data_IF_763892804600
#
_entry.id   IF_763892804600
#
_cell.length_a   1.000
_cell.length_b   1.000
_cell.length_c   1.000
_cell.angle_alpha   90.00
_cell.angle_beta   90.00
_cell.angle_gamma   90.00
#
_symmetry.space_group_name_H-M   'P 1'
#
loop_
_entity.id
_entity.type
_entity.pdbx_description
1 polymer ?
#
# COMPACT_ATOMS: atom_id res chain seq x y z
N UNK A 1 11.04 -5.44 -21.63
CA UNK A 1 11.04 -6.41 -20.54
C UNK A 1 9.29 -6.41 -20.32
N UNK A 2 8.76 -7.25 -20.81
CA UNK A 2 6.82 -7.46 -21.04
C UNK A 2 6.72 -7.27 -19.63
N UNK A 3 5.85 -6.05 -19.58
CA UNK A 3 5.10 -5.80 -18.33
C UNK A 3 3.83 -6.76 -18.31
N UNK A 4 3.94 -6.96 -17.00
CA UNK A 4 2.83 -8.04 -16.11
C UNK A 4 1.58 -7.38 -16.53
N UNK A 5 0.97 -7.94 -17.34
CA UNK A 5 -1.06 -7.96 -16.77
C UNK A 5 -1.16 -8.62 -15.88
N UNK A 6 -1.63 -8.94 -14.22
CA UNK A 6 -2.51 -9.45 -13.63
C UNK A 6 -3.31 -9.76 -14.72
N UNK A 7 -3.74 -11.07 -14.92
CA UNK A 7 -5.05 -11.77 -15.68
C UNK A 7 -6.17 -11.33 -14.70
N UNK A 8 -7.04 -10.12 -15.50
CA UNK A 8 -8.34 -9.85 -14.80
C UNK A 8 -8.62 -8.82 -13.78
N UNK A 9 -7.83 -8.29 -13.72
CA UNK A 9 -7.64 -6.82 -12.68
C UNK A 9 -7.79 -5.47 -13.43
N UNK A 10 -8.62 -4.74 -12.95
CA UNK A 10 -9.43 -3.53 -13.62
C UNK A 10 -8.38 -2.63 -13.08
N UNK A 11 -7.87 -2.67 -12.03
CA UNK A 11 -6.71 -1.15 -11.49
C UNK A 11 -5.88 -1.52 -10.42
N UNK A 12 -4.39 -1.72 -10.21
CA UNK A 12 -3.57 -1.67 -9.29
C UNK A 12 -3.45 -0.38 -9.00
N UNK A 13 -3.18 -0.39 -7.57
CA UNK A 13 -2.91 0.72 -6.82
C UNK A 13 -2.11 0.50 -6.12
N UNK A 14 -0.78 1.38 -5.94
CA UNK A 14 0.27 1.27 -4.89
C UNK A 14 -0.44 2.36 -3.51
N UNK A 15 -0.21 1.86 -2.67
CA UNK A 15 -0.01 2.43 -1.24
C UNK A 15 1.45 2.58 -1.05
N UNK A 16 2.16 3.97 -0.85
CA UNK A 16 3.08 4.29 -0.99
C UNK A 16 3.04 5.19 0.88
N UNK A 17 4.74 5.94 0.95
CA UNK A 17 4.74 6.68 2.24
C UNK A 17 6.24 7.53 1.95
N UNK A 18 6.31 8.38 2.29
CA UNK A 18 8.00 8.62 2.09
C UNK A 18 8.77 8.19 3.08
N UNK A 19 8.29 8.22 4.54
CA UNK A 19 8.16 8.15 6.27
C UNK A 19 7.42 6.78 6.71
N UNK A 20 8.60 5.74 7.24
CA UNK A 20 7.36 5.04 7.92
C UNK A 20 6.77 5.16 9.47
N UNK A 21 6.11 4.42 9.68
CA UNK A 21 4.86 4.61 10.99
C UNK A 21 3.71 5.70 10.60
N UNK A 22 3.78 5.95 9.80
CA UNK A 22 2.70 7.12 8.88
C UNK A 22 1.13 6.80 9.28
N UNK A 23 1.27 5.14 9.29
CA UNK A 23 0.06 4.03 9.58
C UNK A 23 -0.09 3.62 8.17
N UNK A 24 0.45 3.70 6.81
CA UNK A 24 0.14 3.07 5.59
C UNK A 24 -0.39 2.18 5.50
N UNK A 25 -0.51 0.76 5.91
CA UNK A 25 -0.52 -0.44 6.09
C UNK A 25 -2.28 -0.49 6.56
N UNK A 26 -2.23 0.16 7.68
CA UNK A 26 -3.47 -0.01 8.45
C UNK A 26 -4.60 1.06 7.59
N UNK A 27 -4.07 1.82 6.63
CA UNK A 27 -5.38 2.83 6.09
C UNK A 27 -5.40 1.49 4.75
N UNK A 28 -4.25 1.12 4.31
CA UNK A 28 -4.11 0.26 2.94
C UNK A 28 -5.48 -1.10 3.36
N UNK A 29 -5.31 -1.51 4.49
CA UNK A 29 -6.63 -2.42 4.67
C UNK A 29 -7.41 -2.05 4.86
N UNK A 30 -8.32 -0.93 5.92
CA UNK A 30 -9.28 -0.89 6.33
C UNK A 30 -10.12 0.30 4.32
N UNK A 31 -9.12 0.81 4.09
CA UNK A 31 -9.65 1.24 2.04
C UNK A 31 -9.77 -0.01 1.64
N UNK A 32 -9.15 -1.28 1.49
CA UNK A 32 -9.88 -2.10 0.74
C UNK A 32 -11.02 -2.62 1.60
N UNK A 33 -11.09 -2.83 3.07
CA UNK A 33 -12.20 -3.34 3.27
C UNK A 33 -13.45 -2.40 2.78
N UNK A 34 -13.60 -1.33 3.18
CA UNK A 34 -14.58 -0.34 2.78
C UNK A 34 -14.74 -0.59 1.20
N UNK A 35 -13.90 -0.54 0.45
CA UNK A 35 -14.05 -1.28 -0.95
C UNK A 35 -14.93 -2.50 -1.04
N UNK A 36 -14.70 -3.28 -0.13
CA UNK A 36 -15.21 -4.42 -0.08
C UNK A 36 -16.84 -4.61 0.18
N UNK A 37 -16.61 -3.99 1.21
CA UNK A 37 -18.34 -3.58 1.52
C UNK A 37 -18.84 -2.78 0.87
N UNK A 38 -18.63 -1.74 -0.06
CA UNK A 38 -19.13 -0.90 -1.08
C UNK A 38 -19.12 -2.02 -2.23
N UNK A 39 -19.03 -3.24 -2.42
CA UNK A 39 -19.42 -4.38 -3.03
C UNK A 39 -18.30 -4.93 -4.32
N UNK A 40 -16.69 -3.70 -4.46
CA UNK A 40 -15.97 -4.47 -4.86
C UNK A 40 -15.05 -5.88 -4.75
N UNK A 41 -14.37 -6.45 -5.41
CA UNK A 41 -13.60 -7.48 -5.59
C UNK A 41 -12.10 -6.82 -5.35
N UNK A 42 -11.98 -6.74 -4.13
CA UNK A 42 -10.34 -6.32 -3.71
C UNK A 42 -9.09 -7.05 -3.13
N UNK A 43 -8.04 -7.53 -3.91
CA UNK A 43 -7.24 -7.73 -3.14
C UNK A 43 -5.78 -6.56 -2.65
N UNK A 44 -5.31 -7.61 -1.51
CA UNK A 44 -3.87 -6.81 -0.91
C UNK A 44 -2.95 -7.44 -1.27
N UNK A 45 -1.50 -7.54 -1.86
CA UNK A 45 -0.48 -7.58 -1.98
C UNK A 45 0.28 -6.92 -1.02
N UNK A 46 0.46 -7.15 0.62
CA UNK A 46 1.73 -6.83 1.48
C UNK A 46 3.17 -6.76 0.67
N UNK A 47 3.50 -6.02 0.18
CA UNK A 47 4.49 -5.94 -0.65
C UNK A 47 6.15 -5.53 0.28
N UNK A 48 5.53 -4.96 2.08
CA UNK A 48 6.69 -4.71 2.89
C UNK A 48 7.46 -5.59 2.85
N UNK A 49 8.70 -5.60 2.32
CA UNK A 49 9.63 -7.02 2.48
C UNK A 49 10.24 -7.19 4.20
N UNK A 50 10.27 -6.49 4.58
CA UNK A 50 10.75 -5.64 5.51
C UNK A 50 10.18 -5.85 7.00
N UNK A 51 8.66 -6.13 7.00
CA UNK A 51 7.79 -5.47 8.08
C UNK A 51 6.11 -6.02 7.63
N UNK A 52 6.45 -7.34 6.97
CA UNK A 52 4.80 -7.57 6.49
C UNK A 52 3.99 -7.73 7.32
N UNK A 53 2.58 -7.34 7.79
CA UNK A 53 1.65 -6.69 8.92
C UNK A 53 0.07 -7.32 8.11
N UNK A 54 -0.24 -6.99 6.84
CA UNK A 54 -1.27 -6.85 6.17
C UNK A 54 -2.24 -7.93 6.53
N UNK A 55 -1.63 -8.73 6.55
CA UNK A 55 -1.71 -10.46 6.76
C UNK A 55 -2.74 -10.81 8.28
N UNK A 56 -1.79 -10.49 9.38
CA UNK A 56 -2.16 -10.07 10.71
C UNK A 56 -2.78 -9.13 10.59
N UNK A 57 -2.84 -7.93 10.76
CA UNK A 57 -4.59 -6.83 10.43
C UNK A 57 -6.34 -7.84 9.63
N UNK A 58 -5.87 -9.07 8.51
CA UNK A 58 -6.63 -9.41 8.39
C UNK A 58 -7.43 -10.10 9.16
N UNK A 59 -6.45 -10.45 10.38
CA UNK A 59 -7.06 -11.49 10.80
C UNK A 59 -7.06 -13.41 10.82
N UNK A 60 -5.85 -12.83 9.02
CA UNK A 60 -5.00 -14.64 8.76
C UNK A 60 -4.32 -14.75 9.65
N UNK A 61 -4.22 -15.92 9.98
CA UNK A 61 -3.36 -16.88 10.80
C UNK A 61 -1.91 -17.08 9.77
N UNK A 62 -0.60 -17.29 10.39
CA UNK A 62 0.36 -17.49 9.32
C UNK A 62 0.46 -18.86 8.67
N UNK A 63 0.37 -18.33 7.34
CA UNK A 63 -0.39 -19.21 5.82
C UNK A 63 0.82 -20.02 5.84
N UNK A 64 0.48 -20.84 5.14
CA UNK A 64 1.60 -21.54 3.84
C UNK A 64 2.86 -20.54 3.66
N UNK A 65 3.76 -21.06 3.43
CA UNK A 65 5.10 -20.90 2.58
C UNK A 65 4.81 -21.08 1.11
N UNK A 66 5.01 -20.75 0.39
CA UNK A 66 5.54 -21.09 -0.52
C UNK A 66 6.89 -21.34 -1.35
N UNK A 67 7.17 -22.54 -1.59
CA UNK A 67 8.73 -22.78 -1.94
C UNK A 67 8.70 -21.83 -3.66
N UNK A 68 10.04 -22.02 -4.04
CA UNK A 68 10.77 -21.58 -4.88
C UNK A 68 9.99 -22.07 -6.16
N UNK A 69 9.45 -21.11 -7.02
CA UNK A 69 8.58 -21.71 -8.52
C UNK A 69 6.83 -22.33 -7.95
N UNK A 70 6.07 -22.29 -7.15
CA UNK A 70 5.40 -22.87 -6.65
C UNK A 70 4.66 -21.51 -6.47
N UNK A 71 2.99 -21.95 -7.44
CA UNK A 71 1.98 -21.02 -7.43
C UNK A 71 1.49 -20.85 -6.49
N UNK A 72 1.26 -19.71 -6.08
CA UNK A 72 0.88 -18.98 -5.09
C UNK A 72 -0.75 -18.49 -4.62
N UNK A 73 -1.29 -19.07 -3.89
CA UNK A 73 -2.64 -18.84 -3.86
C UNK A 73 -3.25 -18.18 -2.51
N UNK A 74 -3.53 -16.90 -3.49
CA UNK A 74 -3.68 -16.16 -2.26
C UNK A 74 -4.83 -16.27 -1.21
N UNK A 75 -4.56 -15.83 0.10
CA UNK A 75 -5.54 -16.33 1.14
C UNK A 75 -7.03 -15.62 1.02
N UNK A 76 -7.86 -16.20 1.66
CA UNK A 76 -9.27 -15.54 1.99
C UNK A 76 -9.48 -15.05 3.18
N UNK A 77 -9.53 -13.58 3.39
CA UNK A 77 -9.76 -13.23 4.31
C UNK A 77 -11.34 -11.97 4.59
N UNK A 78 -11.48 -11.52 5.39
CA UNK A 78 -12.45 -10.85 5.79
C UNK A 78 -13.65 -10.12 4.51
N UNK A 79 -14.38 -10.37 4.49
CA UNK A 79 -15.10 -9.80 3.18
C UNK A 79 -14.91 -9.98 1.92
N UNK A 80 -14.18 -11.27 1.44
CA UNK A 80 -13.88 -11.98 0.16
C UNK A 80 -12.89 -11.50 -0.26
N UNK A 81 -12.06 -10.30 0.98
CA UNK A 81 -10.37 -10.07 -0.13
C UNK A 81 -9.25 -10.90 0.32
N UNK A 82 -8.72 -11.13 -0.93
CA UNK A 82 -8.02 -12.16 -1.58
C UNK A 82 -6.27 -11.28 -0.91
N UNK A 83 -5.67 -12.11 -0.14
CA UNK A 83 -4.45 -11.24 0.45
C UNK A 83 -3.30 -11.98 0.37
N UNK A 84 -1.83 -12.04 -0.08
CA UNK A 84 -0.82 -12.23 -0.61
C UNK A 84 0.34 -11.13 0.58
N UNK A 85 1.00 -12.13 1.01
CA UNK A 85 2.10 -11.05 1.95
C UNK A 85 3.29 -11.82 1.33
N UNK A 86 4.94 -10.74 1.30
CA UNK A 86 6.21 -11.20 1.46
C UNK A 86 6.70 -12.06 2.03
N UNK A 87 5.98 -12.47 3.34
CA UNK A 87 6.34 -13.31 4.61
C UNK A 87 6.02 -14.52 4.37
N UNK A 88 5.20 -15.11 2.66
CA UNK A 88 5.00 -16.34 2.46
C UNK A 88 5.65 -16.88 1.82
N UNK A 89 6.97 -15.79 0.73
CA UNK A 89 7.92 -16.12 -0.01
C UNK A 89 9.37 -16.66 0.96
N UNK A 90 9.29 -16.48 2.31
CA UNK A 90 10.75 -16.51 3.08
C UNK A 90 10.17 -17.94 4.22
N UNK A 91 11.49 -19.04 3.67
CA UNK A 91 11.36 -19.98 4.85
C UNK A 91 11.83 -19.58 5.75
N UNK A 92 11.62 -18.52 7.21
CA UNK A 92 11.55 -18.84 8.33
C UNK A 92 12.62 -17.90 8.64
N UNK A 93 13.74 -17.19 8.07
CA UNK A 93 14.49 -16.53 8.79
C UNK A 93 14.84 -15.30 8.03
N UNK A 94 14.26 -13.99 9.15
CA UNK A 94 13.92 -12.63 8.38
C UNK A 94 15.06 -12.76 7.02
N UNK A 95 14.71 -12.24 6.09
CA UNK A 95 14.88 -11.78 5.10
C UNK A 95 15.22 -10.26 4.93
N UNK A 96 16.98 -10.14 5.23
CA UNK A 96 17.67 -8.89 4.79
C UNK A 96 17.42 -8.32 3.42
N UNK A 97 16.53 -7.37 2.81
CA UNK A 97 16.51 -7.22 1.47
C UNK A 97 17.37 -6.24 1.10
N UNK A 98 18.46 -6.29 0.48
CA UNK A 98 19.27 -5.50 0.26
C UNK A 98 18.85 -4.72 -1.46
N UNK A 99 18.46 -3.14 -0.87
CA UNK A 99 18.27 -2.50 -2.01
C UNK A 99 19.47 -1.68 -2.85
N UNK A 100 20.56 -2.52 -2.69
CA UNK A 100 21.92 -2.19 -3.39
C UNK A 100 22.19 -2.56 -4.44
N UNK A 101 21.25 -2.03 -5.54
CA UNK A 101 21.65 -1.74 -7.06
C UNK A 101 23.00 -1.28 -7.17
N UNK A 102 24.06 -1.16 -6.77
CA UNK A 102 25.44 -0.74 -7.44
C UNK A 102 26.57 -1.60 -7.14
N UNK A 103 27.04 -1.65 -8.56
CA UNK A 103 28.07 -2.35 -9.18
C UNK A 103 29.16 -2.35 -7.97
N UNK A 104 29.09 -1.32 -7.44
CA UNK A 104 30.39 -1.00 -6.06
C UNK A 104 29.73 -1.58 -4.87
N UNK A 105 28.65 -1.99 -4.80
CA UNK A 105 28.52 -2.39 -2.94
C UNK A 105 29.12 -3.52 -2.19
N UNK A 106 29.73 -3.18 -1.52
CA UNK A 106 31.29 -4.29 -0.82
C UNK A 106 30.16 -5.93 -0.56
N UNK A 107 30.44 -7.25 -0.62
CA UNK A 107 29.90 -8.79 -0.85
C UNK A 107 29.15 -8.74 0.59
N UNK A 108 27.76 -9.24 0.70
CA UNK A 108 27.08 -9.00 1.86
C UNK A 108 28.52 -10.11 3.10
N UNK A 109 28.73 -9.22 3.95
CA UNK A 109 29.09 -10.11 5.65
C UNK A 109 28.50 -11.55 5.64
N UNK A 110 29.15 -13.01 5.91
CA UNK A 110 28.64 -14.07 6.27
C UNK A 110 28.47 -13.73 7.55
N UNK A 111 27.23 -14.48 7.69
CA UNK A 111 26.74 -14.31 9.33
C UNK A 111 27.64 -15.20 10.03
N UNK A 112 27.79 -15.15 11.41
CA UNK A 112 28.59 -16.00 12.44
C UNK A 112 28.13 -17.16 11.93
N UNK A 113 27.51 -17.86 11.56
CA UNK A 113 27.24 -19.62 10.78
C UNK A 113 26.91 -19.64 10.00
N UNK A 114 28.34 -18.75 8.70
CA UNK A 114 28.69 -19.06 7.14
C UNK A 114 27.42 -19.29 6.15
N UNK A 115 26.15 -19.03 6.50
CA UNK A 115 24.72 -18.78 5.85
C UNK A 115 25.00 -17.65 5.09
N UNK A 116 24.64 -16.99 4.11
CA UNK A 116 24.76 -16.36 3.31
C UNK A 116 23.08 -15.72 3.17
N UNK A 117 22.78 -14.46 3.54
CA UNK A 117 21.70 -14.00 3.91
C UNK A 117 20.92 -14.32 2.50
N UNK A 118 19.28 -14.38 2.29
CA UNK A 118 19.03 -15.15 1.27
C UNK A 118 18.51 -13.22 0.64
N UNK A 119 19.88 -13.66 -0.48
CA UNK A 119 19.50 -12.24 -1.44
C UNK A 119 17.87 -12.38 -2.16
N UNK A 120 16.59 -12.28 -1.34
CA UNK A 120 15.72 -12.13 -2.12
C UNK A 120 16.14 -10.93 -3.21
N UNK A 121 15.78 -10.74 -4.47
CA UNK A 121 15.59 -9.95 -5.60
C UNK A 121 14.36 -8.97 -5.09
N UNK A 122 14.42 -8.03 -5.14
CA UNK A 122 12.65 -7.35 -4.80
C UNK A 122 12.10 -7.73 -5.73
N UNK A 123 12.27 -7.37 -6.79
CA UNK A 123 11.91 -7.33 -8.45
C UNK A 123 11.14 -8.85 -8.48
N UNK A 124 12.07 -10.04 -8.11
CA UNK A 124 11.57 -11.17 -8.21
C UNK A 124 10.48 -11.46 -7.04
N UNK A 125 10.12 -11.25 -6.18
CA UNK A 125 9.46 -11.58 -4.83
C UNK A 125 8.17 -10.76 -5.45
N UNK A 126 7.93 -9.32 -5.74
CA UNK A 126 7.32 -8.97 -6.05
C UNK A 126 6.36 -9.35 -7.87
N UNK A 127 7.07 -9.64 -8.63
CA UNK A 127 6.90 -10.68 -9.53
C UNK A 127 6.07 -11.83 -9.13
N UNK A 128 6.51 -12.99 -7.99
CA UNK A 128 6.21 -14.00 -7.34
C UNK A 128 4.51 -13.54 -6.90
N UNK A 129 4.41 -12.40 -6.23
CA UNK A 129 3.59 -11.92 -5.63
C UNK A 129 2.60 -11.11 -6.49
N UNK A 130 2.65 -10.76 -7.68
CA UNK A 130 1.97 -10.13 -8.65
C UNK A 130 1.45 -11.76 -9.37
N UNK A 131 2.27 -12.55 -9.82
CA UNK A 131 1.72 -14.01 -9.99
C UNK A 131 0.73 -14.75 -9.70
N UNK A 132 0.12 -14.30 -8.17
CA UNK A 132 -0.69 -14.98 -7.60
C UNK A 132 -2.19 -15.31 -7.98
N UNK A 133 -2.61 -16.43 -7.71
CA UNK A 133 -4.08 -16.69 -8.77
C UNK A 133 -4.98 -16.29 -7.76
N UNK A 134 -5.57 -14.97 -8.24
CA UNK A 134 -6.46 -14.05 -7.49
C UNK A 134 -7.66 -14.32 -8.15
N UNK A 135 -7.93 -14.44 -9.98
CA UNK A 135 -9.29 -14.56 -10.21
C UNK A 135 -9.43 -13.05 -10.01
N UNK A 136 -10.67 -13.23 -11.07
CA UNK A 136 -11.21 -11.93 -11.33
C UNK A 136 -11.34 -10.50 -10.11
N UNK A 137 -10.25 -9.13 -10.22
CA UNK A 137 -10.86 -8.42 -9.69
C UNK A 137 -11.19 -6.85 -10.06
N UNK A 138 -11.58 -6.20 -9.07
CA UNK A 138 -12.11 -4.70 -8.94
C UNK A 138 -10.67 -4.19 -9.47
N UNK A 139 -10.06 -4.42 -7.82
CA UNK A 139 -8.92 -3.65 -7.71
C UNK A 139 -7.78 -4.53 -6.71
N UNK A 140 -6.55 -4.28 -7.05
CA UNK A 140 -5.61 -4.89 -6.61
C UNK A 140 -4.78 -3.36 -6.30
N UNK A 141 -4.69 -3.57 -4.29
CA UNK A 141 -4.18 -2.80 -3.70
C UNK A 141 -2.75 -3.16 -3.09
N UNK A 142 -1.80 -2.48 -3.51
CA UNK A 142 -0.33 -3.07 -3.05
C UNK A 142 0.45 -1.86 -1.98
N UNK A 143 0.51 -2.84 -0.89
CA UNK A 143 1.08 -2.15 0.14
C UNK A 143 2.27 -1.70 0.47
N UNK A 144 3.41 -1.10 0.06
CA UNK A 144 4.78 -0.89 0.07
C UNK A 144 5.62 -0.63 1.16
N UNK A 145 6.46 -0.97 1.14
CA UNK A 145 7.96 -0.57 2.17
C UNK A 145 7.61 0.89 2.60
N UNK A 146 7.86 1.45 3.16
CA UNK A 146 8.32 3.35 3.48
C UNK A 146 9.42 3.52 2.25
N UNK A 147 9.39 4.71 0.92
CA UNK A 147 10.33 5.13 0.90
C UNK A 147 9.83 4.47 -0.64
N UNK A 148 10.59 4.77 -1.30
CA UNK A 148 10.17 4.98 -3.21
C UNK A 148 10.60 3.85 -3.88
N UNK A 149 11.37 3.05 -3.20
CA UNK A 149 12.66 1.82 -4.21
C UNK A 149 11.96 1.02 -4.74
N UNK A 150 11.33 0.18 -3.75
CA UNK A 150 9.73 -0.86 -4.42
C UNK A 150 8.93 0.14 -5.55
N UNK A 151 8.47 1.10 -5.31
CA UNK A 151 7.74 1.87 -5.98
C UNK A 151 8.47 1.76 -7.56
N UNK A 152 9.45 2.04 -7.89
CA UNK A 152 10.22 2.21 -8.83
C UNK A 152 10.33 0.55 -9.77
N UNK A 153 10.88 -0.51 -8.54
CA UNK A 153 10.54 -1.92 -9.27
C UNK A 153 8.88 -2.50 -9.48
N UNK A 154 7.74 -1.76 -8.97
CA UNK A 154 6.93 -2.10 -9.48
C UNK A 154 6.49 -1.43 -10.07
N UNK A 155 6.36 -0.09 -10.54
CA UNK A 155 5.90 -0.08 -11.76
C UNK A 155 6.72 -0.04 -13.26
N UNK A 156 7.97 -0.72 -13.00
CA UNK A 156 8.51 -1.56 -14.26
C UNK A 156 7.96 -3.13 -14.51
N UNK A 157 7.02 -3.19 -13.74
CA UNK A 157 6.38 -4.93 -13.35
C UNK A 157 5.47 -5.32 -13.91
N UNK A 158 4.32 -3.64 -13.60
CA UNK A 158 3.12 -4.28 -13.60
C UNK A 158 2.76 -2.49 -14.22
N UNK A 159 1.03 -2.31 -15.26
CA UNK A 159 0.77 -1.19 -15.24
C UNK A 159 0.27 -0.82 -13.65
N UNK A 160 0.55 0.74 -13.03
CA UNK A 160 -0.15 1.03 -11.98
C UNK A 160 -1.33 2.21 -12.65
N UNK A 161 -2.49 2.15 -12.11
CA UNK A 161 -3.56 3.37 -12.36
C UNK A 161 -3.08 4.60 -11.98
N UNK A 162 -2.18 4.07 -10.48
CA UNK A 162 -1.45 5.04 -9.99
C UNK A 162 -0.81 4.97 -8.31
N UNK A 163 -0.46 5.69 -7.81
CA UNK A 163 -0.36 5.93 -6.27
C UNK A 163 -0.81 6.59 -5.18
N UNK A 164 -1.14 6.00 -4.24
CA UNK A 164 -1.86 6.86 -3.44
C UNK A 164 -0.54 7.22 -1.87
N UNK A 165 -0.75 8.13 -1.83
CA UNK A 165 0.53 8.67 -0.69
C UNK A 165 -0.11 8.75 0.38
N UNK A 166 0.47 8.57 1.98
CA UNK A 166 -0.30 8.47 2.77
C UNK A 166 1.40 9.18 3.98
N UNK A 167 0.90 10.77 4.61
CA UNK A 167 1.43 11.42 5.51
C UNK A 167 1.17 11.43 6.73
N UNK A 168 2.15 11.97 7.34
CA UNK A 168 1.43 12.73 8.59
C UNK A 168 1.54 14.29 8.58
N UNK A 169 0.60 15.09 9.50
CA UNK A 169 0.74 16.33 9.23
C UNK A 169 2.00 17.74 9.95
N UNK A 170 2.97 16.74 10.63
CA UNK A 170 4.42 16.76 11.06
C UNK A 170 5.16 17.47 9.66
N UNK A 171 5.36 19.12 9.53
CA UNK A 171 6.72 19.54 8.67
C UNK A 171 7.40 18.74 8.21
N UNK A 172 8.15 17.81 8.78
CA UNK A 172 9.35 17.04 8.54
C UNK A 172 8.39 15.98 7.24
N UNK A 173 7.44 15.48 7.58
CA UNK A 173 6.46 13.90 6.59
C UNK A 173 6.18 15.06 5.78
N UNK A 174 5.53 15.95 5.45
CA UNK A 174 5.03 16.93 4.52
C UNK A 174 6.21 17.24 3.49
N UNK A 175 7.58 17.22 4.17
CA UNK A 175 8.87 17.92 3.19
C UNK A 175 8.83 16.30 2.70
N UNK A 176 9.03 15.52 3.66
CA UNK A 176 9.74 14.35 2.87
C UNK A 176 8.30 13.94 1.81
N UNK A 177 7.62 13.42 1.92
CA UNK A 177 6.19 13.55 1.23
C UNK A 177 6.42 14.53 -0.52
N UNK A 178 6.50 16.08 -0.33
CA UNK A 178 6.60 16.58 -1.44
C UNK A 178 7.84 16.28 -2.40
N UNK A 179 8.75 15.93 -1.48
CA UNK A 179 10.44 15.22 -2.20
C UNK A 179 9.95 14.26 -3.15
N UNK A 180 9.17 13.29 -2.60
CA UNK A 180 8.45 11.59 -3.04
C UNK A 180 7.86 11.69 -4.33
N UNK A 181 7.35 13.24 -4.25
CA UNK A 181 5.78 13.41 -5.23
C UNK A 181 6.72 13.57 -6.50
N UNK A 182 7.87 14.72 -6.38
CA UNK A 182 8.10 15.21 -7.47
C UNK A 182 9.09 13.70 -8.30
N UNK A 183 9.67 13.11 -7.16
CA UNK A 183 10.51 11.27 -8.05
C UNK A 183 9.64 10.83 -8.70
N UNK A 184 8.58 10.60 -8.23
CA UNK A 184 7.31 9.75 -8.96
C UNK A 184 6.56 10.55 -10.07
N UNK A 185 6.49 11.64 -9.81
CA UNK A 185 6.27 12.74 -11.06
C UNK A 185 6.99 12.41 -12.27
N UNK A 186 8.70 12.20 -11.81
CA UNK A 186 9.33 12.41 -13.06
C UNK A 186 9.96 10.56 -13.63
N UNK A 187 9.30 9.93 -12.78
CA UNK A 187 9.06 8.15 -12.94
C UNK A 187 7.67 8.07 -14.16
N UNK A 188 6.92 9.32 -13.96
CA UNK A 188 5.98 9.24 -14.63
C UNK A 188 4.39 8.39 -14.25
N UNK A 189 5.04 8.16 -12.86
CA UNK A 189 3.60 7.38 -12.11
C UNK A 189 2.67 8.23 -11.71
N UNK A 190 1.05 7.95 -11.94
CA UNK A 190 0.53 9.01 -11.84
C UNK A 190 0.00 8.54 -10.06
N UNK A 191 -0.17 10.12 -9.31
CA UNK A 191 -0.85 10.00 -8.19
C UNK A 191 -2.13 10.25 -8.41
N UNK A 192 -2.36 9.27 -7.54
CA UNK A 192 -4.36 9.22 -7.42
C UNK A 192 -4.97 9.92 -6.32
N UNK A 193 -3.99 10.08 -5.27
CA UNK A 193 -4.10 10.96 -4.15
C UNK A 193 -3.29 10.71 -3.26
N UNK A 194 -3.66 11.94 -1.88
CA UNK A 194 -3.17 12.21 -1.23
C UNK A 194 -3.84 11.96 -0.04
N UNK A 195 -3.45 11.22 1.37
CA UNK A 195 -4.21 10.51 2.64
C UNK A 195 -3.37 11.20 3.44
N UNK A 196 -3.67 12.17 4.64
CA UNK A 196 -3.09 12.65 5.75
C UNK A 196 -3.49 12.06 6.69
N UNK A 197 -2.78 11.54 7.74
CA UNK A 197 -3.23 10.62 8.85
C UNK A 197 -2.54 11.37 10.15
N UNK A 198 -3.35 10.69 11.14
CA UNK A 198 -3.25 10.78 12.64
C UNK A 198 -3.14 12.52 12.34
N UNK A 199 -4.19 13.03 12.17
CA UNK A 199 -4.36 14.38 12.26
C UNK A 199 -4.67 15.43 13.34
N UNK A 200 -5.09 14.41 14.39
CA UNK A 200 -5.43 14.58 15.89
C UNK A 200 -6.11 13.88 16.70
N UNK A 201 -5.81 14.16 17.71
CA UNK A 201 -6.72 13.29 18.69
C UNK A 201 -7.96 14.00 19.34
N UNK A 202 -9.18 12.76 19.29
CA UNK A 202 -10.51 13.69 19.67
C UNK A 202 -10.44 13.07 21.17
N UNK A 203 -10.75 14.54 21.88
CA UNK A 203 -10.21 13.63 23.77
C UNK A 203 -12.01 13.59 23.88
N UNK A 204 -11.92 12.59 24.61
CA UNK A 204 -13.11 12.08 24.78
C UNK A 204 -13.97 12.48 26.22
N UNK A 205 -13.43 13.54 26.95
CA UNK A 205 -13.91 13.93 28.34
C UNK A 205 -14.13 15.75 27.92
N UNK A 206 -13.27 16.11 26.63
CA UNK A 206 -13.95 17.66 25.95
C UNK A 206 -14.30 17.76 24.80
N UNK A 207 -14.35 16.58 24.55
CA UNK A 207 -14.69 16.40 22.81
C UNK A 207 -13.53 17.25 21.94
N UNK A 208 -12.59 17.87 22.66
CA UNK A 208 -11.84 18.96 21.82
C UNK A 208 -10.66 18.14 20.60
N UNK A 209 -10.50 18.59 19.64
CA UNK A 209 -9.46 17.42 18.68
C UNK A 209 -8.29 18.73 18.92
N UNK A 210 -7.13 17.68 19.35
CA UNK A 210 -5.65 18.24 19.65
C UNK A 210 -4.98 17.67 18.69
N UNK A 211 -4.01 18.55 17.88
CA UNK A 211 -2.70 18.29 16.99
C UNK A 211 -1.96 17.39 17.77
N UNK A 212 -1.69 15.96 16.89
CA UNK A 212 -0.55 15.08 17.56
C UNK A 212 0.91 15.58 17.60
N UNK A 213 0.66 16.30 16.19
CA UNK A 213 2.23 17.22 16.21
C UNK A 213 1.86 18.27 15.19
N UNK A 214 2.99 19.10 15.34
CA UNK A 214 3.07 20.72 14.40
C UNK A 214 2.29 20.97 13.46
N UNK A 215 1.42 21.38 12.67
CA UNK A 215 0.91 21.09 11.48
C UNK A 215 2.21 21.65 10.27
N UNK A 216 2.12 20.85 9.34
CA UNK A 216 2.68 21.28 8.05
C UNK A 216 2.22 21.74 7.09
N UNK A 217 2.26 22.51 6.15
CA UNK A 217 1.07 22.63 5.16
C UNK A 217 1.04 21.60 3.98
N UNK A 218 0.19 20.79 4.69
CA UNK A 218 -0.86 19.90 4.05
C UNK A 218 -1.76 20.22 2.85
N UNK A 219 -2.27 20.59 2.35
CA UNK A 219 -2.95 21.74 1.65
C UNK A 219 -2.52 22.01 0.72
N UNK A 220 -1.07 23.10 1.16
CA UNK A 220 -0.53 23.90 -0.11
C UNK A 220 0.68 22.55 -0.81
N UNK A 221 0.97 21.30 0.14
CA UNK A 221 1.38 20.11 -0.85
C UNK A 221 0.92 19.59 -1.77
N UNK A 222 -0.51 19.27 -1.19
CA UNK A 222 -1.59 18.61 -2.83
C UNK A 222 -1.83 20.10 -3.51
N UNK A 223 -1.99 20.94 -3.38
CA UNK A 223 -1.91 22.17 -4.52
C UNK A 223 -0.91 22.21 -5.20
N UNK A 224 0.59 21.90 -4.98
CA UNK A 224 1.77 21.88 -5.29
C UNK A 224 1.79 20.95 -6.39
N UNK A 225 1.31 19.79 -6.29
CA UNK A 225 1.61 18.92 -6.81
C UNK A 225 0.43 18.43 -7.50
N UNK A 226 -0.44 19.19 -7.71
CA UNK A 226 -2.15 18.74 -8.48
C UNK A 226 -2.66 17.75 -8.41
N UNK A 227 -2.74 16.79 -6.54
CA UNK A 227 -3.10 15.81 -6.16
C UNK A 227 -4.26 16.64 -5.57
N UNK A 228 -5.21 15.40 -5.63
CA UNK A 228 -6.53 15.43 -5.20
C UNK A 228 -6.05 14.97 -3.52
N UNK A 229 -7.21 15.51 -2.42
CA UNK A 229 -6.71 15.07 -0.96
C UNK A 229 -7.86 14.22 -1.17
N UNK A 230 -7.63 12.71 -0.91
CA UNK A 230 -8.51 11.40 -0.31
C UNK A 230 -9.08 11.73 0.76
N UNK A 231 -8.29 11.91 1.41
CA UNK A 231 -9.43 12.15 2.86
C UNK A 231 -8.02 12.84 4.18
N UNK A 232 -8.33 13.05 5.32
CA UNK A 232 -7.34 13.38 6.50
C UNK A 232 -8.47 12.91 7.20
N UNK A 233 -7.72 11.74 8.30
CA UNK A 233 -7.88 10.92 9.34
C UNK A 233 -7.46 11.05 10.38
N UNK A 234 -8.14 11.40 11.62
CA UNK A 234 -7.87 11.63 13.07
C UNK A 234 -7.37 10.38 13.56
N UNK A 235 -6.15 10.50 14.38
CA UNK A 235 -5.73 9.53 15.30
C UNK A 235 -6.82 9.13 15.78
N UNK A 236 -7.14 7.49 16.27
CA UNK A 236 -8.27 6.63 16.72
C UNK A 236 -7.25 5.69 17.22
N UNK A 237 -7.43 5.57 18.81
CA UNK A 237 -6.53 4.11 19.16
C UNK A 237 -7.22 2.74 18.64
N UNK A 238 -8.50 2.50 18.73
CA UNK A 238 -8.74 1.66 18.35
C UNK A 238 -8.97 1.16 16.66
N UNK A 239 -8.47 1.90 15.88
CA UNK A 239 -7.83 1.43 14.64
C UNK A 239 -6.29 0.43 15.03
N UNK A 240 -5.43 1.09 16.17
CA UNK A 240 -4.26 0.27 16.17
C UNK A 240 -4.80 -1.51 16.87
N UNK A 241 -5.63 -0.98 18.01
CA UNK A 241 -6.19 -2.35 18.48
C UNK A 241 -6.69 -3.05 17.63
N UNK A 242 -7.75 -2.99 16.84
CA UNK A 242 -8.19 -3.52 15.34
C UNK A 242 -6.98 -4.59 14.71
N UNK A 243 -5.87 -3.64 14.77
CA UNK A 243 -4.95 -4.17 13.29
C UNK A 243 -4.45 -5.14 14.22
N UNK A 244 -4.26 -5.05 15.54
CA UNK A 244 -3.29 -6.12 16.47
C UNK A 244 -4.28 -7.19 17.12
N UNK A 245 -5.66 -6.99 16.87
CA UNK A 245 -6.32 -8.25 16.72
C UNK A 245 -6.79 -9.11 15.69
N UNK A 246 -6.15 -8.48 14.69
CA UNK A 246 -6.72 -8.35 13.02
C UNK A 246 -8.05 -8.84 13.07
N UNK A 247 -8.52 -7.55 13.06
CA UNK A 247 -10.25 -6.98 13.10
C UNK A 247 -10.08 -5.61 12.32
N UNK A 248 -11.06 -5.65 11.59
CA UNK A 248 -11.37 -4.82 10.15
C UNK A 248 -12.10 -3.47 11.11
N UNK A 249 -11.53 -2.22 10.88
CA UNK A 249 -11.60 -1.19 12.18
C UNK A 249 -13.02 -0.92 11.48
N UNK A 250 -13.45 -0.80 10.01
CA UNK A 250 -14.71 -0.06 9.58
C UNK A 250 -15.52 -1.12 9.50
N UNK A 251 -15.41 -2.01 10.32
CA UNK A 251 -16.53 -3.33 10.53
C UNK A 251 -16.93 -3.56 11.68
N UNK A 252 -15.75 -3.41 12.51
CA UNK A 252 -16.41 -3.17 13.88
C UNK A 252 -16.75 -2.05 15.05
N UNK A 253 -16.25 -0.68 14.02
CA UNK A 253 -17.45 0.25 14.02
C UNK A 253 -17.85 1.17 13.07
N UNK A 254 -18.39 0.46 12.54
CA UNK A 254 -19.15 1.43 11.14
C UNK A 254 -19.68 2.56 11.27
N UNK A 255 -20.17 3.17 12.61
CA UNK A 255 -20.77 4.09 12.43
C UNK A 255 -19.83 5.78 13.43
N UNK A 256 -18.63 5.08 13.58
CA UNK A 256 -17.04 5.85 13.94
C UNK A 256 -16.93 6.83 12.96
N UNK A 257 -16.85 8.03 13.45
CA UNK A 257 -16.29 9.25 12.23
C UNK A 257 -15.00 8.63 11.43
N UNK A 258 -14.31 7.69 11.74
CA UNK A 258 -12.99 6.86 11.43
C UNK A 258 -13.35 6.54 10.09
N UNK A 259 -14.40 5.61 10.34
CA UNK A 259 -15.24 4.31 9.63
C UNK A 259 -15.97 5.15 8.70
N UNK A 260 -16.68 6.29 8.31
CA UNK A 260 -16.87 7.01 7.53
C UNK A 260 -15.99 7.47 6.73
N UNK A 261 -15.03 8.28 7.58
CA UNK A 261 -13.63 9.20 6.42
C UNK A 261 -13.17 7.49 5.96
N UNK A 262 -12.99 6.45 5.65
CA UNK A 262 -12.52 5.36 5.16
C UNK A 262 -13.51 5.03 4.33
N UNK A 263 -15.02 5.00 3.95
CA UNK A 263 -16.05 4.98 3.44
C UNK A 263 -15.21 6.32 2.05
N UNK A 264 -15.18 7.60 2.71
CA UNK A 264 -15.28 8.23 1.87
C UNK A 264 -13.54 8.52 0.91
N UNK A 265 -12.60 8.20 1.64
CA UNK A 265 -11.63 7.73 1.40
C UNK A 265 -11.75 6.45 -0.69
N UNK A 266 -12.51 5.38 0.39
CA UNK A 266 -13.01 4.35 -0.68
C UNK A 266 -13.60 4.73 -2.11
N UNK A 267 -14.40 5.62 -1.93
CA UNK A 267 -15.24 6.87 -3.14
C UNK A 267 -14.41 7.30 -3.39
N UNK A 268 -13.26 8.52 -3.46
CA UNK A 268 -12.83 9.29 -4.03
C UNK A 268 -11.93 8.33 -4.63
N UNK A 269 -11.39 7.55 -4.32
CA UNK A 269 -10.50 6.35 -4.93
C UNK A 269 -10.89 5.79 -5.71
N UNK A 270 -11.88 5.07 -6.33
CA UNK A 270 -12.83 4.58 -6.74
C UNK A 270 -13.06 5.37 -7.88
N UNK A 271 -13.78 6.60 -7.43
CA UNK A 271 -14.12 8.04 -8.37
C UNK A 271 -12.46 7.99 -9.73
N UNK A 272 -11.55 8.56 -8.65
CA UNK A 272 -10.38 8.90 -9.41
C UNK A 272 -9.80 8.03 -10.50
N UNK A 273 -9.65 6.55 -9.72
CA UNK A 273 -9.33 5.66 -10.63
C UNK A 273 -10.53 5.73 -12.03
N UNK A 274 -11.45 5.60 -11.90
CA UNK A 274 -12.76 5.91 -13.52
C UNK A 274 -12.26 7.18 -13.68
N UNK A 275 -12.05 8.40 -13.35
CA UNK A 275 -11.38 9.41 -14.06
C UNK A 275 -10.61 9.51 -15.52
N UNK A 276 -9.64 9.02 -14.56
CA UNK A 276 -7.95 8.96 -15.28
C UNK A 276 -8.69 8.02 -16.21
N UNK A 277 -9.28 6.94 -16.06
CA UNK A 277 -9.66 5.81 -17.24
C UNK A 277 -9.77 6.11 -17.98
N UNK A 278 -11.00 7.09 -18.43
CA UNK A 278 -11.69 7.91 -18.85
C UNK A 278 -11.37 8.88 -19.81
N UNK A 279 -10.30 9.47 -19.23
CA UNK A 279 -9.20 10.68 -19.97
C UNK A 279 -7.97 10.05 -20.72
N UNK A 280 -7.84 8.60 -20.62
CA UNK A 280 -6.60 7.79 -21.21
C UNK A 280 -6.99 7.82 -23.00
N UNK A 281 -6.84 8.54 -23.91
CA UNK A 281 -7.54 8.00 -25.40
C UNK A 281 -7.33 6.90 -25.24
N UNK A 282 -8.62 6.34 -25.89
CA UNK A 282 -8.21 4.60 -26.88
C UNK A 282 -7.36 4.61 -27.52
N UNK A 283 -5.95 4.02 -27.03
CA UNK A 283 -5.05 3.56 -28.66
C UNK A 283 -6.12 2.67 -29.56
N UNK A 284 -5.97 3.20 -30.40
CA UNK A 284 -6.47 2.54 -31.64
C UNK A 284 -5.89 1.50 -31.97
N UNK A 285 -6.06 0.32 -31.56
CA UNK A 285 -5.58 -0.63 -32.70
C UNK A 285 -5.36 -0.79 -34.06
N UNK A 286 -3.89 -0.37 -34.58
CA UNK A 286 -3.91 -0.18 -36.04
C UNK A 286 -4.00 -1.57 -35.78
N UNK A 287 -5.18 -1.77 -37.53
CA UNK A 287 -5.07 -3.32 -37.58
C UNK A 287 -3.54 -3.72 -39.00
N UNK A 288 -3.15 -4.62 -38.66
CA UNK A 288 -2.30 -4.99 -39.12
C UNK A 288 -2.25 -5.30 -40.74
#
# INVERSE_FOLDING_TARGET
MAILKPVEVRAVVAFASARGGVGKSAICVNVAAALAMAGRKVAIIDADLNSPGVLGMLGLKPLRRFAPGEEIDPASGPLGIRAVASSQLADGEPVAFSFLETEDAPPPGRLQNGARPFEVDCRAALRRLLGARFGPLDLMLIDLASGLSQLHCLAELVELAGVVMVTRPSEACVRATHDALKIIAHDGVAVLGLIENMLGFNCDSCHTVRPLFPQGNFSGLAHAVEAPILGRLPFDPRLADCAERGALFVREYPDAPLAKQFAAIAANLDHEIARRAAAQPLVSEEPA
#
